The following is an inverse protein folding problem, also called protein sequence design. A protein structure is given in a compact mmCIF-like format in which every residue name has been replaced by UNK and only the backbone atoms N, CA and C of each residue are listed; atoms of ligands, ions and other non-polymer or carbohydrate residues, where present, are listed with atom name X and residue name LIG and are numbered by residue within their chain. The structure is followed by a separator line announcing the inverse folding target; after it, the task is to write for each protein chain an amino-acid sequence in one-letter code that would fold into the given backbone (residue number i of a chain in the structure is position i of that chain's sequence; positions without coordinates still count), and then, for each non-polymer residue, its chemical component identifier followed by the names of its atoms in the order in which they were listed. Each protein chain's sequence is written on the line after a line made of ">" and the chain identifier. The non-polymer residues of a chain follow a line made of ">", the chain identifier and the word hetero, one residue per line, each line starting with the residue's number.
data_IF_231208108798
#
_entry.id   IF_231208108798
#
_cell.length_a   1.000
_cell.length_b   1.000
_cell.length_c   1.000
_cell.angle_alpha   90.00
_cell.angle_beta   90.00
_cell.angle_gamma   90.00
#
_symmetry.space_group_name_H-M   'P 1'
#
loop_
_entity.id
_entity.type
_entity.pdbx_description
1 polymer ?
#
# COMPACT_ATOMS: atom_id res chain seq x y z
N UNK A 1 10.73 5.93 -15.77
CA UNK A 1 12.19 6.57 -15.61
C UNK A 1 12.65 5.28 -14.98
N UNK A 2 13.68 4.59 -15.45
CA UNK A 2 14.44 4.28 -14.33
C UNK A 2 15.17 5.64 -13.88
N UNK A 3 15.58 5.79 -12.63
CA UNK A 3 16.72 6.96 -11.74
C UNK A 3 17.96 5.93 -12.27
N UNK A 4 19.03 6.78 -12.79
CA UNK A 4 20.46 6.50 -13.01
C UNK A 4 21.01 6.73 -12.14
N UNK A 5 21.09 5.67 -11.24
CA UNK A 5 22.02 5.29 -10.09
C UNK A 5 23.14 4.58 -10.23
N UNK A 6 23.64 4.77 -11.38
CA UNK A 6 25.22 4.02 -11.43
C UNK A 6 26.16 4.73 -11.02
N UNK A 7 25.91 6.17 -10.72
CA UNK A 7 27.03 6.84 -10.22
C UNK A 7 26.88 7.07 -8.90
N UNK A 8 25.73 6.72 -7.73
CA UNK A 8 25.73 7.22 -6.70
C UNK A 8 26.72 6.23 -5.55
N UNK A 9 26.63 6.92 -4.42
CA UNK A 9 27.30 6.11 -3.43
C UNK A 9 26.35 5.26 -2.41
N UNK A 10 26.80 4.22 -2.12
CA UNK A 10 26.17 3.11 -1.27
C UNK A 10 25.38 3.58 -0.35
N UNK A 11 25.87 4.91 0.02
CA UNK A 11 25.14 5.95 1.33
C UNK A 11 23.98 6.70 0.92
N UNK A 12 23.97 7.22 -0.60
CA UNK A 12 22.98 7.66 -1.51
C UNK A 12 21.75 6.96 -1.44
N UNK A 13 22.01 5.29 -1.82
CA UNK A 13 21.14 4.72 -2.14
C UNK A 13 20.43 4.18 -1.08
N UNK A 14 21.22 4.02 -0.21
CA UNK A 14 20.42 3.37 1.76
C UNK A 14 19.51 4.78 2.09
N UNK A 15 19.75 5.67 1.60
CA UNK A 15 19.32 7.22 2.28
C UNK A 15 18.14 7.81 1.43
N UNK A 16 18.11 6.84 0.02
CA UNK A 16 16.77 7.28 -0.61
C UNK A 16 15.87 5.99 -0.77
N UNK A 17 16.24 5.03 -0.59
CA UNK A 17 15.64 3.80 0.34
C UNK A 17 14.78 4.05 1.31
N UNK A 18 15.39 5.17 2.35
CA UNK A 18 14.76 5.01 4.05
C UNK A 18 14.11 5.98 3.20
N UNK A 19 13.82 7.22 2.92
CA UNK A 19 13.16 8.19 2.05
C UNK A 19 11.69 7.60 1.60
N UNK A 20 12.16 6.53 0.31
CA UNK A 20 10.82 5.84 0.04
C UNK A 20 9.99 4.77 0.95
N UNK A 21 10.81 4.29 1.96
CA UNK A 21 10.10 3.59 3.05
C UNK A 21 9.41 4.15 3.82
N UNK A 22 9.93 5.51 4.01
CA UNK A 22 9.03 6.89 4.84
C UNK A 22 7.28 6.48 4.54
N UNK A 23 8.06 7.24 3.01
CA UNK A 23 6.37 7.74 2.19
C UNK A 23 5.54 6.32 2.06
N UNK A 24 6.37 5.24 1.64
CA UNK A 24 5.34 3.86 1.79
C UNK A 24 4.79 3.70 3.07
N UNK A 25 4.86 4.13 4.15
CA UNK A 25 4.60 3.84 5.78
C UNK A 25 3.58 4.73 5.66
N UNK A 26 3.87 6.07 5.36
CA UNK A 26 2.60 6.70 5.01
C UNK A 26 1.55 6.96 4.11
N UNK A 27 1.71 5.94 2.58
CA UNK A 27 0.82 5.35 1.93
C UNK A 27 0.02 4.29 2.53
N UNK A 28 0.74 3.51 3.58
CA UNK A 28 -0.43 2.56 3.90
C UNK A 28 -1.73 3.17 4.72
N UNK A 29 -0.91 3.99 5.71
CA UNK A 29 -2.02 4.53 6.75
C UNK A 29 -3.08 5.50 5.75
N UNK A 30 -2.70 6.21 4.04
CA UNK A 30 -3.84 6.70 3.52
C UNK A 30 -4.51 5.51 3.03
N UNK A 31 -3.88 4.39 2.76
CA UNK A 31 -4.53 3.04 2.33
C UNK A 31 -5.55 2.44 3.12
N UNK A 32 -4.98 2.66 4.57
CA UNK A 32 -6.00 2.38 5.64
C UNK A 32 -7.70 3.05 5.46
N UNK A 33 -7.03 4.33 5.29
CA UNK A 33 -8.46 5.09 5.35
C UNK A 33 -9.31 5.23 4.11
N UNK A 34 -8.60 4.83 2.90
CA UNK A 34 -9.39 4.43 1.57
C UNK A 34 -9.94 3.28 1.76
N UNK A 35 -10.01 2.28 2.77
CA UNK A 35 -10.98 1.29 2.99
C UNK A 35 -11.53 1.46 3.77
N UNK A 36 -11.61 2.32 4.93
CA UNK A 36 -12.30 2.59 5.85
C UNK A 36 -13.84 3.60 5.06
N UNK A 37 -13.18 4.29 4.04
CA UNK A 37 -14.47 4.89 3.27
C UNK A 37 -15.07 3.93 2.31
N UNK A 38 -14.13 2.81 1.99
CA UNK A 38 -15.40 1.83 1.28
C UNK A 38 -16.16 0.93 1.80
N UNK A 39 -15.61 0.83 3.72
CA UNK A 39 -16.53 0.63 4.30
C UNK A 39 -18.15 1.09 4.96
N UNK A 40 -17.66 2.85 4.83
CA UNK A 40 -18.33 3.43 5.58
C UNK A 40 -19.95 4.09 4.38
N UNK A 41 -18.86 4.19 3.08
CA UNK A 41 -19.58 4.00 2.03
C UNK A 41 -20.69 2.96 1.40
N UNK A 42 -20.47 1.51 2.25
CA UNK A 42 -21.06 0.36 1.55
C UNK A 42 -22.12 0.33 2.84
N UNK A 43 -21.79 0.89 4.01
CA UNK A 43 -22.85 1.12 5.24
C UNK A 43 -24.17 2.13 4.80
N UNK A 44 -23.57 2.96 4.75
CA UNK A 44 -24.45 4.12 4.69
C UNK A 44 -25.15 3.91 3.05
N UNK A 45 -24.50 3.44 2.05
CA UNK A 45 -25.63 2.85 0.51
C UNK A 45 -26.49 1.70 1.18
N UNK A 46 -26.81 0.63 1.91
CA UNK A 46 -27.32 -0.25 2.50
C UNK A 46 -28.17 0.53 3.54
N UNK A 47 -27.86 0.97 4.45
CA UNK A 47 -28.70 1.86 5.05
C UNK A 47 -29.44 2.66 4.03
N UNK A 48 -29.49 4.01 3.29
CA UNK A 48 -30.10 4.61 2.32
C UNK A 48 -31.32 3.37 1.61
N UNK A 49 -30.83 2.15 1.13
CA UNK A 49 -31.64 1.61 0.26
C UNK A 49 -32.56 0.82 0.91
N UNK A 50 -31.79 -0.40 2.01
CA UNK A 50 -32.64 -1.59 2.74
C UNK A 50 -33.08 -1.62 3.77
N UNK A 51 -32.40 -0.23 4.67
CA UNK A 51 -32.87 -0.28 6.05
C UNK A 51 -33.19 0.97 7.13
N UNK A 52 -34.54 1.90 5.71
CA UNK A 52 -35.26 2.89 6.23
C UNK A 52 -34.36 4.15 6.08
N UNK A 53 -33.66 4.11 5.49
CA UNK A 53 -32.92 5.50 5.04
C UNK A 53 -33.30 6.06 3.80
N UNK A 54 -33.47 7.31 3.33
CA UNK A 54 -34.01 7.82 2.21
C UNK A 54 -32.73 7.57 1.30
N UNK A 55 -33.29 7.66 -0.16
CA UNK A 55 -32.80 7.52 -1.02
C UNK A 55 -31.44 8.17 -1.58
N UNK A 56 -31.42 9.89 -0.80
CA UNK A 56 -30.56 10.47 -1.13
C UNK A 56 -28.82 9.88 -0.38
N UNK A 57 -29.08 9.20 0.68
CA UNK A 57 -28.19 8.68 1.89
C UNK A 57 -27.73 7.33 0.78
N UNK A 58 -28.47 6.24 0.23
CA UNK A 58 -28.28 5.32 -0.76
C UNK A 58 -27.32 6.17 -2.04
N UNK A 59 -27.55 7.48 -2.50
CA UNK A 59 -26.61 7.56 -3.59
C UNK A 59 -25.57 8.20 -2.87
N UNK A 60 -25.48 9.03 -2.07
CA UNK A 60 -23.96 9.05 -1.03
C UNK A 60 -23.31 8.30 -1.12
N UNK A 61 -23.71 6.98 -0.08
CA UNK A 61 -23.14 5.97 0.24
C UNK A 61 -22.74 5.07 -0.99
N UNK A 62 -22.91 5.24 -2.58
CA UNK A 62 -22.69 4.90 -3.66
C UNK A 62 -21.01 5.58 -3.68
N UNK A 63 -21.26 7.00 -4.08
CA UNK A 63 -20.54 7.99 -4.15
C UNK A 63 -19.45 7.73 -3.38
N UNK A 64 -19.34 7.78 -2.03
CA UNK A 64 -18.09 7.40 -1.00
C UNK A 64 -17.45 6.15 -1.53
N UNK A 65 -18.54 5.31 -1.82
CA UNK A 65 -17.81 3.67 -1.83
C UNK A 65 -16.75 3.63 -3.15
N UNK A 66 -17.47 4.48 -4.27
CA UNK A 66 -16.72 4.24 -6.18
C UNK A 66 -15.49 5.35 -5.28
N UNK A 67 -15.61 6.23 -4.22
CA UNK A 67 -14.69 7.26 -4.84
C UNK A 67 -13.52 6.38 -3.38
N UNK A 68 -13.87 6.02 -2.36
CA UNK A 68 -13.23 5.11 -1.64
C UNK A 68 -12.38 3.98 -2.44
N UNK A 69 -12.77 3.32 -3.03
CA UNK A 69 -12.54 2.19 -4.16
C UNK A 69 -11.49 2.47 -5.16
N UNK A 70 -11.79 3.93 -5.71
CA UNK A 70 -10.82 4.10 -6.72
C UNK A 70 -9.27 4.78 -5.81
N UNK A 71 -9.43 5.10 -4.87
CA UNK A 71 -8.23 5.60 -4.18
C UNK A 71 -7.59 4.54 -4.01
N UNK A 72 -8.08 3.51 -2.98
CA UNK A 72 -7.95 2.44 -2.37
C UNK A 72 -6.84 1.56 -3.44
N UNK A 73 -7.61 1.47 -4.85
CA UNK A 73 -6.51 0.52 -6.17
C UNK A 73 -5.31 1.64 -6.22
N UNK A 74 -5.69 2.93 -6.93
CA UNK A 74 -4.44 3.75 -6.52
C UNK A 74 -3.63 3.69 -5.77
N UNK A 75 -3.64 3.85 -4.51
CA UNK A 75 -2.55 4.16 -3.13
C UNK A 75 -1.97 2.02 -3.22
N UNK A 76 -2.63 1.13 -3.21
CA UNK A 76 -2.09 -0.19 -3.47
C UNK A 76 -1.77 -0.35 -4.43
N UNK A 77 -1.66 0.13 -5.86
CA UNK A 77 -0.72 0.05 -6.78
C UNK A 77 0.54 0.44 -6.66
N UNK A 78 0.61 1.88 -6.13
CA UNK A 78 1.28 2.82 -5.47
C UNK A 78 2.10 2.37 -4.59
N UNK A 79 1.66 1.45 -3.56
CA UNK A 79 2.28 1.13 -2.30
C UNK A 79 3.07 0.44 -2.94
N UNK A 80 3.02 -0.91 -3.91
CA UNK A 80 3.19 -2.12 -4.70
C UNK A 80 4.65 -1.72 -5.16
N UNK A 81 4.21 -0.88 -5.87
CA UNK A 81 5.47 -0.22 -7.02
C UNK A 81 7.14 0.56 -6.28
N UNK A 82 6.56 0.95 -5.58
CA UNK A 82 7.49 2.13 -4.35
C UNK A 82 7.82 0.48 -3.71
N UNK A 83 7.54 -0.50 -2.82
CA UNK A 83 8.41 -1.13 -2.53
C UNK A 83 8.80 -1.95 -3.27
N UNK A 84 8.75 -2.51 -4.62
CA UNK A 84 9.56 -2.78 -5.58
C UNK A 84 10.67 -1.66 -5.82
N UNK A 85 10.93 -1.29 -5.91
CA UNK A 85 11.59 0.13 -6.37
C UNK A 85 12.52 0.39 -5.29
N UNK A 86 11.99 0.43 -3.83
CA UNK A 86 13.35 0.62 -2.69
C UNK A 86 13.62 -1.06 -2.72
N UNK A 87 13.10 -2.03 -3.19
CA UNK A 87 14.03 -3.27 -3.03
C UNK A 87 15.10 -3.30 -4.13
N UNK A 88 15.01 -3.02 -5.53
CA UNK A 88 16.03 -2.24 -6.28
C UNK A 88 17.16 -1.24 -6.11
N UNK A 89 17.06 -0.52 -5.32
CA UNK A 89 17.55 0.49 -4.63
C UNK A 89 18.91 -0.31 -3.89
N UNK A 90 17.63 -1.09 -3.04
CA UNK A 90 19.20 -1.71 -1.65
C UNK A 90 19.64 -3.15 -2.24
N UNK A 91 19.16 -3.62 -3.27
CA UNK A 91 20.16 -4.70 -4.17
C UNK A 91 21.20 -3.91 -4.78
N UNK A 92 20.89 -2.99 -6.17
CA UNK A 92 22.03 -1.85 -5.85
C UNK A 92 23.12 -1.66 -5.04
N UNK A 93 22.47 -1.22 -3.47
CA UNK A 93 23.73 -1.30 -2.60
C UNK A 93 24.15 -2.70 -1.87
N UNK A 94 24.26 -3.44 -2.87
CA UNK A 94 24.26 -4.78 -2.21
C UNK A 94 24.09 -5.29 -1.15
N UNK A 95 22.51 -5.19 -0.96
CA UNK A 95 21.84 -5.56 0.33
C UNK A 95 20.56 -6.61 -0.33
N UNK A 96 20.76 -7.75 0.00
CA UNK A 96 19.79 -9.07 -0.45
C UNK A 96 19.01 -9.80 0.21
N UNK A 97 18.02 -8.65 -0.44
CA UNK A 97 16.54 -8.91 0.45
C UNK A 97 15.90 -10.10 0.87
N UNK A 98 16.12 -11.06 -0.62
CA UNK A 98 15.21 -12.03 -1.17
C UNK A 98 15.78 -13.16 -0.19
N UNK A 99 17.31 -13.35 -0.25
CA UNK A 99 18.07 -14.32 1.07
C UNK A 99 17.18 -14.29 2.35
N UNK A 100 17.12 -13.26 2.91
CA UNK A 100 16.44 -13.14 4.52
C UNK A 100 15.00 -13.01 4.03
N UNK A 101 14.47 -12.91 2.83
CA UNK A 101 12.94 -13.75 3.23
C UNK A 101 12.77 -14.91 2.95
N UNK A 102 13.40 -15.40 2.18
CA UNK A 102 13.34 -16.86 2.42
C UNK A 102 13.82 -17.93 3.81
N UNK A 103 14.96 -17.19 4.20
CA UNK A 103 15.26 -17.65 5.60
C UNK A 103 14.60 -17.13 6.85
N UNK A 104 13.51 -16.25 6.69
CA UNK A 104 12.17 -16.13 8.26
C UNK A 104 11.40 -16.90 7.10
N UNK A 105 11.23 -17.46 5.98
CA UNK A 105 9.89 -18.36 5.88
C UNK A 105 10.21 -19.43 5.93
N UNK A 106 11.45 -20.11 5.93
CA UNK A 106 11.93 -21.34 6.20
C UNK A 106 11.78 -21.47 8.11
N UNK A 107 11.90 -20.48 8.74
CA UNK A 107 12.11 -20.83 10.22
C UNK A 107 10.59 -20.57 10.83
N UNK A 108 9.83 -19.92 9.79
CA UNK A 108 7.97 -19.85 9.88
C UNK A 108 7.69 -20.86 9.62
N UNK A 109 8.13 -21.92 8.75
CA UNK A 109 7.58 -23.17 8.55
C UNK A 109 8.12 -24.57 9.50
N UNK A 110 9.39 -24.02 9.89
CA UNK A 110 9.64 -25.20 10.95
C UNK A 110 9.12 -24.91 12.48
N UNK A 111 8.66 -23.50 12.60
CA UNK A 111 7.85 -23.45 13.84
C UNK A 111 6.46 -23.58 14.43
N UNK A 112 5.81 -23.98 12.99
CA UNK A 112 4.55 -24.36 12.97
C UNK A 112 4.50 -26.19 13.25
N UNK A 113 5.36 -26.95 13.72
CA UNK A 113 5.57 -28.17 13.39
C UNK A 113 5.22 -28.97 14.43
#
# INVERSE_FOLDING_TARGET
>A
MALDTSNWSREDLVREAKLQTDAIQRLNVWLRLGYSLVAAGFLVGYWGFYDGGSTGFGVLGVIVLVVGAVMSVVLKVGTTNAKKNVRAILDAAGVDLDARGKKGSRAEKNGRG
#
